data_IF_908320574274
#
_entry.id   IF_908320574274
#
_cell.length_a   1.000
_cell.length_b   1.000
_cell.length_c   1.000
_cell.angle_alpha   90.00
_cell.angle_beta   90.00
_cell.angle_gamma   90.00
#
_symmetry.space_group_name_H-M   'P 1'
#
loop_
_entity.id
_entity.type
_entity.pdbx_description
1 polymer ?
#
# COMPACT_ATOMS: atom_id res chain seq x y z
N UNK A 1 24.23 -2.14 -12.79
CA UNK A 1 24.14 -2.69 -11.28
C UNK A 1 23.23 -2.43 -10.65
N UNK A 2 22.34 -3.36 -11.16
CA UNK A 2 20.72 -3.05 -10.71
C UNK A 2 20.69 -4.22 -9.30
N UNK A 3 20.95 -5.58 -9.94
CA UNK A 3 20.15 -6.43 -8.69
C UNK A 3 21.09 -6.27 -7.18
N UNK A 4 22.56 -5.93 -7.36
CA UNK A 4 23.19 -5.37 -6.31
C UNK A 4 22.88 -4.43 -5.43
N UNK A 5 22.38 -2.97 -5.86
CA UNK A 5 22.01 -2.20 -5.57
C UNK A 5 20.75 -2.42 -4.97
N UNK A 6 19.24 -3.13 -5.67
CA UNK A 6 18.45 -4.03 -4.53
C UNK A 6 18.62 -5.00 -3.64
N UNK A 7 19.84 -5.57 -3.60
CA UNK A 7 19.66 -6.92 -2.65
C UNK A 7 20.66 -5.58 -1.43
N UNK A 8 21.56 -4.65 -1.93
CA UNK A 8 22.25 -4.14 -0.52
C UNK A 8 21.25 -2.80 -0.53
N UNK A 9 19.94 -2.53 -0.88
CA UNK A 9 19.06 -1.65 -0.02
C UNK A 9 18.01 -2.08 0.74
N UNK A 10 18.13 -3.82 0.79
CA UNK A 10 17.13 -4.44 1.68
C UNK A 10 17.81 -4.54 3.16
N UNK A 11 17.29 -4.83 4.08
CA UNK A 11 17.38 -5.46 5.28
C UNK A 11 18.69 -6.57 5.40
N UNK A 12 19.78 -7.17 6.23
CA UNK A 12 19.99 -8.26 6.06
C UNK A 12 19.27 -9.47 6.31
N UNK A 13 18.22 -9.26 7.04
CA UNK A 13 17.01 -10.30 7.06
C UNK A 13 16.48 -10.65 6.29
N UNK A 14 16.21 -9.52 5.27
CA UNK A 14 15.44 -10.20 3.93
C UNK A 14 16.50 -10.09 3.03
N UNK A 15 17.20 -9.62 2.90
CA UNK A 15 18.05 -9.83 1.36
C UNK A 15 18.85 -11.21 0.95
N UNK A 16 18.80 -12.17 1.95
CA UNK A 16 19.53 -13.60 1.91
C UNK A 16 18.32 -14.09 1.03
N UNK A 17 16.99 -14.24 1.21
CA UNK A 17 16.17 -14.61 0.34
C UNK A 17 16.25 -14.61 -1.50
N UNK A 18 16.90 -13.26 -1.47
CA UNK A 18 17.33 -12.55 -2.79
C UNK A 18 18.49 -12.75 -3.40
N UNK A 19 19.41 -13.66 -3.01
CA UNK A 19 20.63 -13.69 -3.35
C UNK A 19 20.33 -14.81 -5.34
N UNK A 20 19.19 -15.42 -4.93
CA UNK A 20 18.65 -16.80 -5.87
C UNK A 20 18.25 -16.52 -7.06
N UNK A 21 17.78 -14.79 -7.42
CA UNK A 21 17.00 -15.01 -8.17
C UNK A 21 18.41 -13.91 -9.67
N UNK A 22 17.69 -14.51 -10.54
CA UNK A 22 18.46 -14.41 -11.23
C UNK A 22 18.62 -12.76 -12.42
N UNK A 23 17.33 -12.66 -12.61
CA UNK A 23 17.12 -10.99 -13.36
C UNK A 23 16.62 -9.89 -11.79
N UNK A 24 17.05 -8.55 -12.07
CA UNK A 24 16.65 -7.81 -10.77
C UNK A 24 14.85 -7.87 -11.30
N UNK A 25 14.21 -8.15 -12.19
CA UNK A 25 13.43 -8.04 -12.20
C UNK A 25 12.45 -9.14 -11.24
N UNK A 26 12.92 -10.02 -11.39
CA UNK A 26 12.42 -11.11 -10.09
C UNK A 26 12.43 -10.50 -8.85
N UNK A 27 14.14 -10.22 -8.37
CA UNK A 27 14.46 -9.36 -7.35
C UNK A 27 12.97 -8.09 -6.33
N UNK A 28 12.72 -7.70 -8.09
CA UNK A 28 11.89 -6.35 -7.02
C UNK A 28 10.32 -6.85 -7.50
N UNK A 29 9.65 -7.81 -8.41
CA UNK A 29 8.54 -8.30 -8.45
C UNK A 29 8.34 -9.15 -7.11
N UNK A 30 8.86 -10.10 -6.32
CA UNK A 30 9.07 -10.69 -5.46
C UNK A 30 9.06 -9.61 -3.99
N UNK A 31 9.89 -8.76 -4.23
CA UNK A 31 9.86 -7.95 -2.76
C UNK A 31 8.32 -7.00 -2.87
N UNK A 32 8.27 -6.62 -4.02
CA UNK A 32 6.77 -5.68 -4.28
C UNK A 32 6.06 -6.64 -4.18
N UNK A 33 5.57 -7.67 -4.14
CA UNK A 33 4.75 -8.41 -3.83
C UNK A 33 4.73 -9.09 -1.93
N UNK A 34 5.74 -9.32 -1.72
CA UNK A 34 5.55 -9.86 -0.35
C UNK A 34 6.06 -8.56 0.60
N UNK A 35 6.07 -7.49 0.03
CA UNK A 35 6.11 -6.50 1.63
C UNK A 35 5.24 -4.68 0.59
N UNK A 36 4.93 -4.75 -0.48
CA UNK A 36 4.11 -3.95 -1.02
C UNK A 36 2.70 -3.79 -0.19
N UNK A 37 2.56 -5.02 -1.32
CA UNK A 37 0.76 -5.51 -1.70
C UNK A 37 0.28 -5.44 0.19
N UNK A 38 0.91 -6.64 0.99
CA UNK A 38 0.78 -6.41 2.32
C UNK A 38 0.79 -5.21 3.46
N UNK A 39 1.56 -4.14 2.88
CA UNK A 39 1.54 -2.81 3.45
C UNK A 39 0.63 -1.65 3.24
N UNK A 40 -0.21 -1.77 1.79
CA UNK A 40 -1.35 -1.21 1.21
C UNK A 40 -2.58 -2.31 1.88
N UNK A 41 -3.17 -2.79 1.85
CA UNK A 41 -3.66 -4.04 2.33
C UNK A 41 -3.95 -3.51 4.29
N UNK A 42 -2.82 -3.88 4.44
CA UNK A 42 -3.20 -3.51 6.39
C UNK A 42 -3.40 -1.79 6.67
N UNK A 43 -2.70 -0.99 5.44
CA UNK A 43 -2.95 0.16 5.61
C UNK A 43 -4.57 0.41 5.35
N UNK A 44 -4.97 0.07 4.50
CA UNK A 44 -6.58 0.10 3.77
C UNK A 44 -7.60 -0.22 5.04
N UNK A 45 -7.41 -1.42 5.92
CA UNK A 45 -7.60 -1.83 6.27
C UNK A 45 -8.01 -0.94 7.53
N UNK A 46 -6.92 -0.66 8.05
CA UNK A 46 -6.69 0.51 9.19
C UNK A 46 -7.90 1.38 9.45
N UNK A 47 -7.03 2.31 7.91
CA UNK A 47 -8.21 3.21 7.24
C UNK A 47 -9.84 2.98 7.01
N UNK A 48 -10.15 1.99 6.53
CA UNK A 48 -11.62 1.61 6.71
C UNK A 48 -12.11 0.96 8.32
N UNK A 49 -11.34 1.03 8.78
CA UNK A 49 -11.80 0.63 10.60
C UNK A 49 -11.79 2.00 10.98
N UNK A 50 -10.92 3.15 11.16
CA UNK A 50 -10.93 4.52 11.65
C UNK A 50 -12.35 5.17 10.97
N UNK A 51 -12.65 4.95 9.63
CA UNK A 51 -13.99 5.39 8.68
C UNK A 51 -15.10 4.90 9.35
N UNK A 52 -15.20 3.43 10.01
CA UNK A 52 -16.60 2.65 10.59
C UNK A 52 -16.43 3.45 11.98
N UNK A 53 -15.85 3.93 12.43
CA UNK A 53 -15.73 3.76 13.98
C UNK A 53 -15.51 5.54 13.97
N UNK A 54 -15.33 6.29 13.35
CA UNK A 54 -15.43 7.72 13.85
C UNK A 54 -16.60 8.38 13.76
N UNK A 55 -16.70 8.94 14.81
CA UNK A 55 -18.34 9.41 15.02
C UNK A 55 -17.46 10.90 15.82
N UNK A 56 -18.89 11.92 15.68
CA UNK A 56 -18.92 13.55 16.11
C UNK A 56 -18.59 13.75 17.43
N UNK A 57 -19.07 12.88 18.57
CA UNK A 57 -19.31 12.96 19.51
C UNK A 57 -19.24 14.70 20.40
N UNK A 58 -18.61 15.15 21.51
CA UNK A 58 -18.65 16.27 21.87
C UNK A 58 -18.02 17.22 21.04
N UNK A 59 -17.25 16.54 19.77
CA UNK A 59 -16.33 17.99 18.87
C UNK A 59 -17.58 18.64 18.22
N UNK A 60 -17.16 19.82 17.44
CA UNK A 60 -17.32 20.77 16.95
C UNK A 60 -17.78 20.05 15.07
N UNK A 61 -18.68 20.34 14.63
CA UNK A 61 -19.38 20.15 13.35
C UNK A 61 -17.92 20.17 12.04
N UNK A 62 -17.62 21.16 12.30
CA UNK A 62 -16.72 21.59 11.18
C UNK A 62 -15.42 20.53 11.42
N UNK A 63 -15.29 20.56 12.53
CA UNK A 63 -13.45 19.67 12.89
C UNK A 63 -13.70 18.20 12.79
N UNK A 64 -15.52 17.36 13.39
CA UNK A 64 -15.73 16.28 12.65
C UNK A 64 -15.26 16.23 11.02
N UNK A 65 -16.22 17.35 10.40
CA UNK A 65 -16.16 16.91 8.96
C UNK A 65 -15.19 17.31 7.83
N UNK A 66 -13.82 17.84 8.61
CA UNK A 66 -12.75 18.26 7.84
C UNK A 66 -11.94 16.62 7.76
N UNK A 67 -11.87 16.23 9.69
CA UNK A 67 -11.19 14.75 10.11
C UNK A 67 -11.69 13.82 8.93
N UNK A 68 -13.07 13.54 8.73
CA UNK A 68 -14.02 12.64 7.59
C UNK A 68 -13.44 13.04 6.18
N UNK A 69 -13.16 14.24 5.90
CA UNK A 69 -12.87 14.45 4.65
C UNK A 69 -11.62 14.27 4.46
N UNK A 70 -10.33 14.26 5.34
CA UNK A 70 -8.76 13.89 4.93
C UNK A 70 -8.89 12.08 5.14
N UNK A 71 -9.64 11.69 5.69
CA UNK A 71 -9.92 10.07 6.43
C UNK A 71 -10.30 9.71 4.86
N UNK A 72 -11.43 10.18 3.95
CA UNK A 72 -11.56 9.64 2.82
C UNK A 72 -11.22 10.13 1.82
N UNK A 73 -10.03 11.04 1.78
CA UNK A 73 -8.99 11.17 0.85
C UNK A 73 -7.68 10.53 0.62
N UNK A 74 -7.42 9.97 1.91
CA UNK A 74 -6.46 9.12 2.31
C UNK A 74 -7.01 7.61 1.54
N UNK A 75 -8.17 7.19 1.84
CA UNK A 75 -8.95 5.80 1.70
C UNK A 75 -8.58 5.81 0.27
N UNK A 76 -9.25 6.86 -0.29
CA UNK A 76 -9.09 7.03 -2.14
C UNK A 76 -7.98 7.12 -2.41
N UNK A 77 -6.62 7.62 -1.92
CA UNK A 77 -5.10 7.05 -2.80
C UNK A 77 -5.16 5.75 -2.29
N UNK A 78 -5.33 5.09 -1.63
CA UNK A 78 -4.96 3.84 -0.98
C UNK A 78 -5.50 2.77 -2.19
N UNK A 79 -7.01 3.43 -2.62
CA UNK A 79 -7.82 2.12 -3.46
C UNK A 79 -7.55 2.23 -4.90
N UNK A 80 -6.80 3.91 -5.18
CA UNK A 80 -6.00 4.08 -6.68
C UNK A 80 -4.93 3.04 -7.03
N UNK A 81 -4.40 2.88 -5.26
CA UNK A 81 -2.64 2.68 -5.68
C UNK A 81 -2.83 0.83 -5.59
N UNK A 82 -3.90 0.23 -5.39
CA UNK A 82 -4.45 -1.02 -5.61
C UNK A 82 -4.03 -1.05 -7.54
N UNK A 83 -2.85 -1.30 -8.02
CA UNK A 83 -3.07 -1.75 -9.17
C UNK A 83 -3.38 -2.59 -9.76
N UNK A 84 -4.54 -2.68 -10.28
CA UNK A 84 -5.82 -3.31 -10.73
C UNK A 84 -4.80 -4.14 -12.19
N UNK A 85 -5.14 -5.56 -11.47
CA UNK A 85 -5.07 -6.58 -12.73
C UNK A 85 -5.27 -5.88 -14.27
N UNK A 86 -4.64 -5.91 -15.21
CA UNK A 86 -4.67 -5.55 -16.20
C UNK A 86 -5.61 -5.49 -17.37
N UNK A 87 -6.82 -6.22 -17.09
CA UNK A 87 -8.29 -6.14 -17.67
C UNK A 87 -9.16 -5.68 -17.58
N UNK A 88 -9.84 -5.06 -16.93
CA UNK A 88 -11.00 -3.96 -16.95
C UNK A 88 -10.97 -3.18 -18.05
N UNK A 89 -10.62 -2.46 -19.34
CA UNK A 89 -10.48 -1.80 -20.24
C UNK A 89 -11.18 -2.47 -21.48
N UNK A 90 -12.14 -3.40 -21.52
CA UNK A 90 -12.74 -4.32 -22.40
C UNK A 90 -14.02 -4.70 -21.36
N UNK A 91 -14.94 -3.64 -20.97
CA UNK A 91 -16.27 -4.14 -21.19
C UNK A 91 -17.00 -2.39 -21.55
N UNK A 92 -16.49 -1.97 -22.83
CA UNK A 92 -18.50 -0.71 -23.28
C UNK A 92 -18.04 -1.38 -24.36
#
# INVERSE_FOLDING_TARGET
>A
MVMAWLINSMEPEINQGYILYTTSKEIWDAANLMYLNMGYDSKLFELSEKARTIQQGDSLVMVYFNSLNILYQDIDLYQDIVWKDSEDHTTY
#
